data_IF_759751533158
#
_entry.id   IF_759751533158
#
_cell.length_a   1.000
_cell.length_b   1.000
_cell.length_c   1.000
_cell.angle_alpha   90.00
_cell.angle_beta   90.00
_cell.angle_gamma   90.00
#
_symmetry.space_group_name_H-M   'P 1'
#
loop_
_entity.id
_entity.type
_entity.pdbx_description
1 polymer ?
#
# COMPACT_ATOMS: atom_id res chain seq x y z
N UNK A 1 -42.57 18.89 6.28
CA UNK A 1 -42.43 17.34 4.72
C UNK A 1 -42.13 17.70 3.67
N UNK A 2 -41.64 17.21 2.95
CA UNK A 2 -41.26 17.30 1.65
C UNK A 2 -41.67 15.94 0.63
N UNK A 3 -41.92 16.04 -0.27
CA UNK A 3 -42.62 14.67 -1.31
C UNK A 3 -41.77 14.48 -2.06
N UNK A 4 -41.11 13.26 -2.04
CA UNK A 4 -40.49 12.62 -2.90
C UNK A 4 -41.38 12.61 -4.93
N UNK A 5 -41.12 13.32 -5.27
CA UNK A 5 -42.23 13.76 -6.81
C UNK A 5 -41.19 12.28 -8.04
N UNK A 6 -40.29 12.09 -8.06
CA UNK A 6 -39.21 11.39 -8.58
C UNK A 6 -38.18 11.12 -8.13
N UNK A 7 -37.70 9.69 -8.60
CA UNK A 7 -36.38 8.84 -8.33
C UNK A 7 -35.50 9.14 -9.77
N UNK A 8 -34.39 9.54 -10.37
CA UNK A 8 -34.26 9.19 -11.86
C UNK A 8 -32.95 8.50 -11.61
N UNK A 9 -32.58 7.48 -12.63
CA UNK A 9 -31.38 6.86 -12.74
C UNK A 9 -30.21 8.39 -13.59
N UNK A 10 -29.37 8.65 -12.99
CA UNK A 10 -28.08 9.34 -13.40
C UNK A 10 -27.77 8.68 -15.14
N UNK A 11 -27.60 9.46 -16.28
CA UNK A 11 -27.22 9.04 -17.44
C UNK A 11 -25.47 8.82 -17.82
N UNK A 12 -24.47 9.54 -16.71
CA UNK A 12 -23.51 9.45 -16.76
C UNK A 12 -22.94 8.41 -15.47
N UNK A 13 -24.11 7.78 -14.59
CA UNK A 13 -23.80 7.14 -13.13
C UNK A 13 -24.97 6.38 -13.05
N UNK A 14 -24.56 4.80 -13.71
CA UNK A 14 -25.93 4.30 -13.58
C UNK A 14 -26.03 3.62 -11.91
N UNK A 15 -25.76 3.92 -10.80
CA UNK A 15 -25.06 3.59 -9.82
C UNK A 15 -25.43 4.74 -9.00
N UNK A 16 -26.22 5.72 -9.47
CA UNK A 16 -26.56 6.87 -8.84
C UNK A 16 -28.15 7.39 -9.64
N UNK A 17 -29.21 7.71 -8.35
CA UNK A 17 -29.92 8.52 -8.31
C UNK A 17 -30.27 10.06 -8.04
N UNK A 18 -31.02 10.28 -9.14
CA UNK A 18 -31.50 12.31 -8.48
C UNK A 18 -33.19 11.96 -8.09
N UNK A 19 -32.60 12.57 -6.56
CA UNK A 19 -33.89 12.80 -5.73
C UNK A 19 -34.88 13.90 -6.14
N UNK A 20 -36.05 14.47 -6.57
CA UNK A 20 -36.58 15.19 -6.78
C UNK A 20 -37.52 15.17 -5.38
N UNK A 21 -37.66 16.63 -5.21
CA UNK A 21 -38.70 17.04 -3.62
C UNK A 21 -39.74 17.74 -4.58
N UNK A 22 -40.59 17.99 -4.20
CA UNK A 22 -42.14 18.72 -4.93
C UNK A 22 -41.82 19.47 -6.21
N UNK A 23 -41.34 18.68 -7.23
CA UNK A 23 -40.83 19.14 -8.57
C UNK A 23 -39.67 19.38 -8.60
N UNK A 24 -38.88 20.18 -8.00
CA UNK A 24 -37.54 20.35 -8.24
C UNK A 24 -36.27 19.25 -7.64
N UNK A 25 -35.56 19.45 -8.81
CA UNK A 25 -33.97 18.57 -7.88
C UNK A 25 -33.67 19.27 -6.84
N UNK A 26 -33.42 18.13 -5.83
CA UNK A 26 -32.66 18.34 -4.13
C UNK A 26 -31.89 17.70 -4.22
N UNK A 27 -31.46 16.66 -4.45
CA UNK A 27 -30.32 15.77 -4.36
C UNK A 27 -29.28 14.64 -4.94
N UNK A 28 -28.76 14.06 -5.32
CA UNK A 28 -28.34 12.85 -5.57
C UNK A 28 -28.03 11.61 -4.41
N UNK A 29 -27.75 10.99 -4.74
CA UNK A 29 -27.57 9.25 -4.01
C UNK A 29 -27.26 8.28 -4.95
N UNK A 30 -26.71 7.92 -3.81
CA UNK A 30 -26.17 6.29 -4.38
C UNK A 30 -27.27 5.33 -3.90
N UNK A 31 -27.38 4.56 -5.60
CA UNK A 31 -28.59 3.72 -5.53
C UNK A 31 -28.74 2.85 -4.22
N UNK A 32 -27.81 2.12 -3.47
CA UNK A 32 -27.78 1.47 -2.57
C UNK A 32 -28.65 2.27 -0.91
N UNK A 33 -28.24 3.87 -0.90
CA UNK A 33 -28.68 4.81 -0.06
C UNK A 33 -29.80 5.15 -0.43
N UNK A 34 -30.65 5.10 -1.86
CA UNK A 34 -31.98 5.11 -2.61
C UNK A 34 -33.11 4.18 -2.37
N UNK A 35 -32.36 2.94 -2.03
CA UNK A 35 -32.94 1.67 -2.49
C UNK A 35 -34.15 1.36 -1.66
N UNK A 36 -34.63 2.31 -0.62
CA UNK A 36 -35.40 2.17 0.37
C UNK A 36 -37.10 3.43 0.18
N UNK A 37 -36.36 4.08 -0.98
CA UNK A 37 -37.03 5.60 -1.17
C UNK A 37 -38.03 5.29 -2.06
N UNK A 38 -39.16 5.89 -1.81
CA UNK A 38 -40.04 5.61 -3.20
C UNK A 38 -41.00 6.91 -3.59
N UNK A 39 -41.36 7.12 -5.24
CA UNK A 39 -41.91 8.17 -5.28
C UNK A 39 -43.74 8.20 -5.09
N UNK A 40 -43.83 9.29 -4.41
CA UNK A 40 -44.98 9.65 -3.46
C UNK A 40 -44.90 9.50 -1.88
N UNK A 41 -43.46 9.09 -1.41
CA UNK A 41 -42.74 9.07 0.11
C UNK A 41 -42.72 10.45 0.28
N UNK A 42 -43.49 10.90 1.75
CA UNK A 42 -42.69 11.92 2.26
C UNK A 42 -41.15 11.99 3.38
N UNK A 43 -40.77 12.88 3.10
CA UNK A 43 -39.63 13.47 3.96
C UNK A 43 -39.88 14.35 4.73
N UNK A 44 -39.04 14.01 6.22
CA UNK A 44 -38.91 15.50 6.98
C UNK A 44 -37.44 16.14 6.93
N UNK A 45 -37.13 17.08 7.20
CA UNK A 45 -35.97 18.05 7.17
C UNK A 45 -34.57 16.66 8.02
N UNK A 46 -35.31 16.30 8.50
CA UNK A 46 -34.22 15.11 10.05
C UNK A 46 -33.92 14.12 8.61
N UNK A 47 -34.53 13.39 8.06
CA UNK A 47 -34.60 12.43 7.08
C UNK A 47 -33.60 12.78 5.89
N UNK A 48 -34.67 13.80 5.11
CA UNK A 48 -33.10 14.53 4.46
C UNK A 48 -31.64 14.40 4.34
N UNK A 49 -31.07 15.52 5.87
CA UNK A 49 -29.92 15.39 6.58
C UNK A 49 -29.57 13.85 6.71
N UNK A 50 -29.97 12.98 7.46
CA UNK A 50 -29.56 11.58 7.57
C UNK A 50 -29.57 11.14 5.79
N UNK A 51 -30.18 10.94 5.13
CA UNK A 51 -30.00 10.91 3.85
C UNK A 51 -28.43 11.09 3.19
N UNK A 52 -28.43 12.83 3.05
CA UNK A 52 -27.03 13.26 3.08
C UNK A 52 -25.83 12.91 3.48
N UNK A 53 -26.28 12.68 5.27
CA UNK A 53 -24.92 11.70 5.98
C UNK A 53 -24.94 9.86 5.31
N UNK A 54 -25.52 9.72 4.81
CA UNK A 54 -25.63 8.50 4.57
C UNK A 54 -24.46 8.41 3.36
N UNK A 55 -25.49 9.03 2.50
CA UNK A 55 -24.45 9.47 0.98
C UNK A 55 -23.18 10.15 0.85
N UNK A 56 -22.72 10.93 2.02
CA UNK A 56 -21.22 11.23 2.06
C UNK A 56 -20.45 9.92 2.77
N UNK A 57 -20.73 9.31 3.39
CA UNK A 57 -20.51 8.12 3.83
C UNK A 57 -19.94 6.87 2.62
N UNK A 58 -21.34 7.17 2.13
CA UNK A 58 -21.10 5.39 1.02
C UNK A 58 -20.14 6.69 -0.26
N UNK A 59 -20.02 7.62 -0.29
CA UNK A 59 -18.89 8.42 -1.53
C UNK A 59 -17.94 8.42 -0.89
N UNK A 60 -17.52 8.51 0.43
CA UNK A 60 -15.91 8.09 1.12
C UNK A 60 -15.77 6.86 0.85
N UNK A 61 -16.80 5.81 1.29
CA UNK A 61 -16.05 4.52 0.88
C UNK A 61 -15.76 3.74 -0.35
N UNK A 62 -16.87 4.73 -1.48
CA UNK A 62 -16.83 4.50 -2.54
C UNK A 62 -14.90 5.05 -3.14
N UNK A 63 -14.95 5.82 -2.75
CA UNK A 63 -13.79 6.41 -3.00
C UNK A 63 -12.48 6.12 -2.64
N UNK A 64 -12.35 5.43 -1.07
CA UNK A 64 -11.58 4.20 -0.64
C UNK A 64 -11.41 2.81 -1.65
N UNK A 65 -12.63 2.01 -1.84
CA UNK A 65 -12.75 1.30 -2.62
C UNK A 65 -11.63 1.58 -3.84
N UNK A 66 -12.21 2.18 -5.01
CA UNK A 66 -11.63 3.03 -5.78
C UNK A 66 -9.88 2.85 -5.85
N UNK A 67 -9.37 3.58 -4.39
CA UNK A 67 -8.02 3.73 -4.45
C UNK A 67 -7.48 2.13 -3.77
N UNK A 68 -8.26 1.41 -3.17
CA UNK A 68 -7.54 -0.03 -3.32
C UNK A 68 -7.75 -0.82 -3.64
N UNK A 69 -8.34 -0.26 -4.71
CA UNK A 69 -8.70 -1.61 -6.58
C UNK A 69 -7.26 -1.53 -7.40
N UNK A 70 -6.23 -0.56 -6.81
CA UNK A 70 -4.88 -0.24 -7.45
C UNK A 70 -3.65 -1.30 -7.29
N UNK A 71 -3.68 -0.88 -5.70
CA UNK A 71 -2.65 -1.74 -4.70
C UNK A 71 -3.16 -2.22 -3.44
N UNK A 72 -2.73 -2.63 -2.52
CA UNK A 72 -3.16 -2.27 -0.95
C UNK A 72 -2.20 -1.17 -0.55
N UNK A 73 -2.79 -0.95 0.47
CA UNK A 73 -2.89 0.76 0.89
C UNK A 73 -2.55 0.37 2.85
N UNK A 74 -1.64 1.25 3.10
CA UNK A 74 -1.72 1.44 5.05
C UNK A 74 -3.16 2.37 5.27
N UNK A 75 -3.54 2.72 6.08
CA UNK A 75 -4.48 3.53 6.66
C UNK A 75 -4.29 5.01 6.43
N UNK A 76 -3.30 5.01 7.15
CA UNK A 76 -2.76 6.75 6.62
C UNK A 76 -2.60 7.21 4.82
N UNK A 77 -2.24 6.06 4.23
CA UNK A 77 -2.64 6.32 2.94
C UNK A 77 -4.08 6.75 1.97
N UNK A 78 -4.91 5.83 2.67
CA UNK A 78 -6.47 5.82 3.08
C UNK A 78 -7.01 7.49 3.37
N UNK A 79 -6.36 7.43 4.48
CA UNK A 79 -6.72 8.77 5.05
C UNK A 79 -6.42 10.16 3.99
N UNK A 80 -5.21 10.01 3.85
CA UNK A 80 -4.65 11.54 2.90
C UNK A 80 -5.39 11.25 1.89
N UNK A 81 -5.22 9.97 0.46
CA UNK A 81 -6.60 9.89 -0.15
C UNK A 81 -7.80 10.91 -0.40
N UNK A 82 -8.14 10.33 1.13
CA UNK A 82 -9.98 11.42 1.26
C UNK A 82 -9.93 12.47 1.87
N UNK A 83 -8.92 12.90 2.56
CA UNK A 83 -8.82 14.29 2.73
C UNK A 83 -8.47 15.35 1.28
N UNK A 84 -7.99 14.54 0.15
CA UNK A 84 -7.43 15.35 -0.83
C UNK A 84 -8.67 15.14 -1.87
N UNK A 85 -9.74 14.39 -1.57
CA UNK A 85 -10.86 14.72 -1.99
C UNK A 85 -12.11 15.04 -1.02
N UNK A 86 -11.83 15.92 0.13
CA UNK A 86 -12.10 17.23 0.86
C UNK A 86 -13.34 16.41 1.66
N UNK A 87 -13.48 15.36 1.41
CA UNK A 87 -13.96 13.96 2.68
C UNK A 87 -13.55 14.84 4.39
N UNK A 88 -15.00 15.09 5.17
CA UNK A 88 -14.92 15.71 5.91
C UNK A 88 -13.93 14.46 7.19
N UNK A 89 -13.11 14.76 8.17
CA UNK A 89 -12.71 13.88 8.95
C UNK A 89 -13.98 12.92 9.98
N UNK A 90 -14.58 13.51 10.40
CA UNK A 90 -15.37 12.11 10.79
C UNK A 90 -16.25 11.17 9.29
N UNK A 91 -16.18 11.62 8.73
CA UNK A 91 -16.76 10.72 7.25
C UNK A 91 -14.87 9.94 7.65
N UNK A 92 -14.13 10.32 7.30
CA UNK A 92 -13.32 9.61 6.93
C UNK A 92 -12.93 8.32 8.45
N UNK A 93 -13.05 8.68 9.27
CA UNK A 93 -12.73 7.91 10.44
C UNK A 93 -14.28 6.54 10.28
N UNK A 94 -15.23 7.17 10.19
CA UNK A 94 -16.42 5.93 10.06
C UNK A 94 -16.03 5.16 8.51
N UNK A 95 -15.48 5.89 7.64
CA UNK A 95 -15.10 4.78 6.69
C UNK A 95 -14.08 3.93 6.68
N UNK A 96 -12.89 4.31 7.39
CA UNK A 96 -11.57 3.52 7.84
C UNK A 96 -12.28 2.43 8.73
N UNK A 97 -13.10 2.71 9.75
CA UNK A 97 -13.68 1.49 10.75
C UNK A 97 -14.19 0.35 9.81
N UNK A 98 -15.35 0.81 8.91
CA UNK A 98 -16.22 -0.12 7.77
C UNK A 98 -14.81 -0.60 7.07
N UNK A 99 -13.90 0.21 6.82
CA UNK A 99 -12.75 -0.98 6.07
C UNK A 99 -12.05 -2.02 7.31
N UNK A 100 -11.86 -1.15 8.39
CA UNK A 100 -11.72 -2.09 9.00
C UNK A 100 -12.19 -3.75 9.66
N UNK A 101 -13.53 -3.50 9.61
CA UNK A 101 -14.60 -4.94 10.10
C UNK A 101 -14.77 -5.47 8.87
N UNK A 102 -14.37 -5.21 7.47
CA UNK A 102 -14.19 -5.96 6.11
C UNK A 102 -12.94 -6.18 5.62
N UNK A 103 -12.31 -6.07 6.57
CA UNK A 103 -11.23 -6.38 6.51
C UNK A 103 -10.05 -5.62 5.35
N UNK A 104 -10.50 -5.18 4.86
CA UNK A 104 -9.98 -4.68 3.42
C UNK A 104 -8.35 -3.39 3.69
N UNK A 105 -9.29 -2.91 5.43
CA UNK A 105 -7.41 -2.01 5.96
C UNK A 105 -6.93 -2.76 7.24
N UNK A 106 -5.62 -3.05 7.00
CA UNK A 106 -4.94 -3.76 8.14
C UNK A 106 -3.64 -3.45 8.10
N UNK A 107 -3.13 -2.66 8.57
CA UNK A 107 -1.85 -1.97 8.88
C UNK A 107 -0.95 -3.52 8.87
N UNK A 108 -1.13 -4.06 10.03
CA UNK A 108 -0.23 -5.28 10.21
C UNK A 108 0.08 -6.45 9.09
N UNK A 109 -1.39 -6.47 8.40
CA UNK A 109 -1.93 -6.81 7.24
C UNK A 109 -0.18 -6.54 5.30
N UNK A 110 -0.90 -5.54 5.96
CA UNK A 110 -0.04 -4.44 4.98
C UNK A 110 1.84 -4.36 5.33
N UNK A 111 2.25 -4.05 6.50
CA UNK A 111 3.81 -4.31 6.58
C UNK A 111 3.81 -5.56 6.42
N UNK A 112 3.85 -6.95 6.78
CA UNK A 112 4.15 -8.04 6.06
C UNK A 112 4.13 -8.45 4.67
N UNK A 113 3.36 -7.69 4.05
CA UNK A 113 3.28 -8.28 2.53
C UNK A 113 3.95 -7.30 1.68
N UNK A 114 4.57 -5.94 2.46
CA UNK A 114 5.23 -4.94 2.48
C UNK A 114 6.94 -5.57 2.07
N UNK A 115 6.93 -6.18 4.04
CA UNK A 115 8.81 -6.66 4.16
C UNK A 115 8.93 -8.12 3.68
N UNK A 116 7.71 -9.19 2.56
CA UNK A 116 7.92 -10.09 2.45
C UNK A 116 8.01 -9.56 0.77
N UNK A 117 7.64 -8.39 0.04
CA UNK A 117 7.67 -8.17 -1.09
C UNK A 117 9.73 -7.58 -1.33
N UNK A 118 9.70 -6.77 -0.29
CA UNK A 118 11.11 -6.33 -0.43
C UNK A 118 12.07 -7.13 0.12
N UNK A 119 11.91 -7.87 0.83
CA UNK A 119 13.13 -9.44 0.75
C UNK A 119 12.85 -10.06 -0.82
N UNK A 120 11.83 -10.46 -1.09
CA UNK A 120 11.65 -11.39 -2.59
C UNK A 120 12.15 -10.43 -3.61
N UNK A 121 12.07 -9.36 -3.93
CA UNK A 121 12.23 -8.65 -5.32
C UNK A 121 13.53 -7.52 -4.77
N UNK A 122 13.38 -6.60 -3.90
CA UNK A 122 14.27 -5.81 -3.66
C UNK A 122 14.74 -6.03 -2.39
N UNK A 123 15.97 -6.71 -1.86
CA UNK A 123 16.22 -6.55 -0.93
C UNK A 123 16.83 -5.38 0.52
N UNK A 124 16.52 -5.37 1.57
CA UNK A 124 16.78 -4.13 1.97
C UNK A 124 16.97 -4.23 3.06
N UNK A 125 17.39 -3.65 4.12
CA UNK A 125 17.45 -4.00 5.22
C UNK A 125 17.02 -3.82 6.57
N UNK A 126 16.65 -4.48 7.70
CA UNK A 126 15.39 -4.50 8.79
C UNK A 126 15.76 -2.62 8.83
N UNK A 127 16.06 -1.98 8.81
CA UNK A 127 16.48 -0.97 9.43
C UNK A 127 15.74 -0.10 8.43
N UNK A 128 15.99 -0.32 7.09
CA UNK A 128 15.59 0.69 5.80
C UNK A 128 14.38 0.20 5.46
N UNK A 129 13.79 -1.06 5.87
CA UNK A 129 12.24 -1.62 5.66
C UNK A 129 11.17 -0.81 6.89
N UNK A 130 11.37 -0.63 8.17
CA UNK A 130 11.41 -0.04 9.05
C UNK A 130 10.93 1.40 8.83
N UNK A 131 11.76 1.83 8.30
CA UNK A 131 11.68 3.52 7.95
C UNK A 131 10.93 3.77 6.89
N UNK A 132 11.09 2.65 5.51
CA UNK A 132 9.53 2.82 4.83
C UNK A 132 8.22 2.81 5.46
N UNK A 133 8.25 1.89 6.21
CA UNK A 133 7.17 1.76 6.87
C UNK A 133 6.35 2.59 7.77
N UNK A 134 7.30 3.54 8.50
CA UNK A 134 6.76 4.73 9.36
C UNK A 134 6.73 5.82 8.31
N UNK A 135 7.32 5.85 7.16
CA UNK A 135 7.21 6.82 5.89
C UNK A 135 5.26 6.50 5.53
N UNK A 136 4.95 5.33 5.80
CA UNK A 136 3.47 5.31 5.23
C UNK A 136 2.47 5.21 6.22
N UNK A 137 3.09 5.40 7.75
CA UNK A 137 2.22 6.05 8.66
C UNK A 137 1.61 5.12 9.04
N UNK A 138 2.30 4.25 9.23
CA UNK A 138 2.81 2.47 10.23
C UNK A 138 2.50 3.21 11.91
N UNK A 139 2.04 2.52 12.71
CA UNK A 139 2.26 2.33 13.88
C UNK A 139 3.71 1.75 14.06
N UNK A 140 4.69 2.41 15.06
CA UNK A 140 5.56 1.35 15.46
C UNK A 140 5.62 0.23 15.99
N UNK A 141 4.71 -0.39 16.80
CA UNK A 141 4.25 -1.73 17.27
C UNK A 141 4.31 -2.52 16.06
N UNK A 142 3.26 -2.18 14.71
CA UNK A 142 2.96 -2.70 13.60
C UNK A 142 4.12 -2.78 12.70
N UNK A 143 5.09 -2.40 12.64
CA UNK A 143 6.53 -2.28 11.51
C UNK A 143 7.52 -2.64 12.78
N UNK A 144 7.54 -2.89 14.05
CA UNK A 144 8.52 -3.57 14.67
C UNK A 144 8.23 -5.18 14.58
N UNK A 145 6.56 -5.70 14.67
CA UNK A 145 6.44 -7.02 14.29
C UNK A 145 6.76 -7.17 13.03
N UNK A 146 6.72 -6.72 11.91
CA UNK A 146 6.59 -6.99 11.08
C UNK A 146 8.12 -7.09 10.50
N UNK A 147 8.91 -6.52 10.77
CA UNK A 147 10.33 -6.39 10.65
C UNK A 147 11.25 -7.62 11.45
N UNK A 148 10.69 -8.07 12.59
CA UNK A 148 11.24 -8.41 13.73
C UNK A 148 11.96 -10.10 12.79
N UNK A 149 11.46 -10.64 12.05
CA UNK A 149 12.29 -11.80 11.54
C UNK A 149 13.11 -11.65 10.72
N UNK A 150 13.66 -10.41 10.04
CA UNK A 150 14.27 -10.01 9.04
C UNK A 150 15.52 -10.16 9.19
N UNK A 151 16.22 -11.48 8.32
CA UNK A 151 17.71 -11.64 8.45
C UNK A 151 18.58 -10.38 7.53
N UNK A 152 19.09 -9.69 8.12
CA UNK A 152 19.67 -8.32 7.29
C UNK A 152 21.34 -9.29 7.06
N UNK A 153 21.70 -10.80 7.30
CA UNK A 153 23.17 -10.90 6.64
C UNK A 153 22.25 -11.74 5.68
N UNK A 154 21.11 -12.52 5.58
CA UNK A 154 20.68 -13.07 4.43
C UNK A 154 20.16 -12.49 2.77
N UNK A 155 19.47 -10.96 3.34
CA UNK A 155 19.43 -10.55 2.61
C UNK A 155 20.33 -9.56 1.84
N UNK A 156 21.36 -9.17 2.96
CA UNK A 156 22.64 -8.74 2.16
C UNK A 156 23.42 -9.70 0.84
N UNK A 157 23.25 -10.61 1.48
CA UNK A 157 24.10 -12.01 0.23
C UNK A 157 23.37 -11.89 -0.58
N UNK A 158 21.73 -12.52 -0.89
CA UNK A 158 21.48 -12.44 -1.61
C UNK A 158 20.79 -11.29 -3.08
N UNK A 159 20.93 -10.10 -2.33
CA UNK A 159 21.15 -8.77 -2.85
C UNK A 159 22.67 -9.03 -3.78
N UNK A 160 23.84 -9.37 -2.83
CA UNK A 160 24.88 -9.40 -3.71
C UNK A 160 25.06 -10.46 -4.60
N UNK A 161 24.53 -11.42 -4.76
CA UNK A 161 24.54 -12.67 -5.44
C UNK A 161 23.44 -11.95 -6.87
N UNK A 162 22.62 -11.26 -7.24
CA UNK A 162 21.85 -10.91 -7.75
C UNK A 162 22.46 -10.00 -8.51
N UNK A 163 23.54 -9.14 -7.79
CA UNK A 163 24.30 -8.13 -8.83
C UNK A 163 25.68 -8.24 -8.86
N UNK A 164 26.41 -9.85 -8.75
CA UNK A 164 28.04 -10.25 -8.57
C UNK A 164 28.06 -10.65 -10.19
N UNK A 165 27.51 -11.02 -11.12
CA UNK A 165 27.50 -10.83 -12.60
C UNK A 165 27.58 -9.84 -13.51
N UNK A 166 27.26 -8.68 -12.83
CA UNK A 166 27.62 -6.91 -13.67
C UNK A 166 28.98 -6.53 -13.03
N UNK A 167 29.57 -7.40 -12.10
CA UNK A 167 30.51 -6.81 -11.37
C UNK A 167 32.41 -7.88 -12.20
N UNK A 168 31.76 -9.02 -12.46
CA UNK A 168 32.88 -10.03 -13.25
C UNK A 168 33.63 -9.26 -13.65
N UNK A 169 35.04 -9.62 -13.75
CA UNK A 169 36.05 -9.33 -14.52
C UNK A 169 36.50 -7.82 -13.46
N UNK A 170 36.25 -7.37 -12.47
CA UNK A 170 36.81 -6.57 -11.54
C UNK A 170 37.30 -6.72 -10.89
N UNK A 171 39.23 -5.90 -10.88
CA UNK A 171 40.07 -6.37 -9.58
C UNK A 171 39.75 -6.06 -8.19
N UNK A 172 39.36 -6.46 -7.21
CA UNK A 172 39.53 -6.59 -5.84
C UNK A 172 39.06 -5.13 -5.60
N UNK A 173 39.60 -4.67 -5.22
CA UNK A 173 39.33 -3.07 -4.59
C UNK A 173 38.34 -2.23 -5.07
N UNK A 174 38.01 -2.36 -6.93
CA UNK A 174 36.87 -2.10 -7.59
C UNK A 174 35.82 -2.65 -7.08
N UNK A 175 35.90 -3.88 -7.16
CA UNK A 175 34.67 -4.96 -6.62
C UNK A 175 33.84 -4.61 -5.23
N UNK A 176 35.02 -4.65 -4.24
CA UNK A 176 34.37 -4.10 -2.97
C UNK A 176 33.59 -3.09 -2.74
N UNK A 177 34.68 -1.84 -3.40
CA UNK A 177 33.81 -0.15 -3.56
C UNK A 177 32.61 -0.13 -4.27
N UNK A 178 32.27 -1.26 -5.35
CA UNK A 178 30.86 -0.81 -5.84
C UNK A 178 29.93 -1.79 -5.14
N UNK A 179 30.11 -2.97 -5.16
CA UNK A 179 29.16 -3.75 -4.05
C UNK A 179 28.64 -3.26 -2.91
N UNK A 180 30.30 -2.52 -2.01
CA UNK A 180 29.81 -1.85 -0.77
C UNK A 180 28.34 -1.06 -0.88
N UNK A 181 29.36 0.11 -1.69
CA UNK A 181 28.19 1.13 -2.19
C UNK A 181 26.56 0.60 -2.78
N UNK A 182 26.64 -0.53 -3.48
CA UNK A 182 25.53 -1.22 -3.74
C UNK A 182 24.84 -1.43 -2.55
N UNK A 183 25.15 -1.95 -1.94
CA UNK A 183 24.33 -2.72 -0.41
C UNK A 183 23.94 -1.58 0.90
N UNK A 184 25.32 -0.68 0.74
CA UNK A 184 24.97 0.66 1.69
C UNK A 184 23.55 1.52 1.26
N UNK A 185 23.20 1.46 -0.08
CA UNK A 185 22.38 1.91 -0.33
C UNK A 185 21.03 1.15 -0.07
N UNK A 186 21.41 0.13 0.14
CA UNK A 186 19.85 -0.93 0.58
C UNK A 186 19.92 -0.62 1.96
N UNK A 187 20.67 0.30 2.57
CA UNK A 187 20.36 0.33 4.34
C UNK A 187 21.30 -1.00 4.83
N UNK A 188 22.34 -2.00 4.27
CA UNK A 188 22.81 -2.73 5.52
C UNK A 188 24.27 -1.55 5.76
N UNK A 189 24.09 -2.62 7.41
CA UNK A 189 25.49 -1.63 7.94
C UNK A 189 26.58 -2.58 7.78
N UNK A 190 27.83 -1.84 7.76
CA UNK A 190 29.18 -2.07 7.40
C UNK A 190 29.51 -3.57 8.28
N UNK A 191 28.99 -3.79 8.88
CA UNK A 191 29.17 -5.12 9.85
C UNK A 191 28.62 -5.97 8.93
N UNK A 192 27.46 -5.53 8.41
CA UNK A 192 27.05 -6.77 7.30
C UNK A 192 28.01 -7.17 5.68
N UNK A 193 27.53 -5.82 5.52
CA UNK A 193 28.32 -5.57 4.10
C UNK A 193 29.89 -6.34 4.18
N UNK A 194 30.86 -5.84 5.07
CA UNK A 194 32.29 -6.57 4.94
C UNK A 194 31.96 -7.63 4.98
N UNK A 195 31.50 -8.97 5.88
CA UNK A 195 31.67 -10.18 5.61
C UNK A 195 31.24 -10.80 4.16
N UNK A 196 29.94 -10.66 3.71
CA UNK A 196 29.40 -10.28 2.51
C UNK A 196 29.44 -10.20 1.57
N UNK A 197 30.55 -8.49 1.03
CA UNK A 197 31.42 -8.68 -0.13
C UNK A 197 32.76 -9.78 -0.27
N UNK A 198 33.33 -10.05 1.02
CA UNK A 198 34.23 -11.02 0.97
C UNK A 198 33.87 -12.65 0.36
N UNK A 199 32.88 -12.85 1.03
CA UNK A 199 32.08 -14.26 0.91
C UNK A 199 32.04 -14.19 -0.82
N UNK A 200 31.33 -13.25 -1.27
CA UNK A 200 30.90 -13.38 -2.83
C UNK A 200 31.93 -12.79 -3.61
N UNK A 201 33.04 -12.49 -3.50
CA UNK A 201 34.11 -12.34 -3.91
C UNK A 201 34.77 -14.00 -4.14
N UNK A 202 34.87 -14.50 -2.71
CA UNK A 202 35.82 -15.73 -2.97
C UNK A 202 34.75 -17.21 -3.72
N UNK A 203 33.44 -16.97 -3.41
CA UNK A 203 32.60 -17.39 -4.24
C UNK A 203 32.99 -17.65 -5.96
N UNK A 204 33.00 -16.58 -6.20
CA UNK A 204 33.25 -15.96 -7.35
C UNK A 204 34.55 -16.80 -8.40
N UNK A 205 35.43 -16.29 -7.48
CA UNK A 205 36.75 -16.81 -7.83
C UNK A 205 37.00 -18.34 -7.48
N UNK A 206 36.37 -18.86 -6.95
CA UNK A 206 36.42 -19.93 -6.55
C UNK A 206 35.81 -21.19 -8.34
N UNK A 207 35.05 -21.21 -8.88
CA UNK A 207 34.02 -21.45 -9.23
C UNK A 207 34.94 -20.73 -10.76
N UNK A 208 35.93 -19.56 -10.89
CA UNK A 208 37.17 -19.46 -12.04
C UNK A 208 38.05 -20.86 -12.11
N UNK A 209 38.69 -20.92 -11.16
CA UNK A 209 39.43 -21.30 -11.14
C UNK A 209 39.41 -23.31 -11.09
N UNK A 210 38.10 -23.35 -10.86
CA UNK A 210 37.58 -24.95 -11.17
C UNK A 210 37.47 -25.25 -12.85
N UNK A 211 37.13 -24.63 -13.37
CA UNK A 211 36.87 -24.72 -14.82
C UNK A 211 38.34 -24.45 -15.52
N UNK A 212 39.59 -23.72 -15.23
CA UNK A 212 40.77 -23.36 -15.48
C UNK A 212 41.02 -25.22 -16.06
N UNK A 213 40.72 -25.62 -14.32
CA UNK A 213 41.29 -27.05 -14.15
C UNK A 213 40.99 -28.12 -15.56
N UNK A 214 39.57 -27.67 -15.53
CA UNK A 214 38.96 -28.98 -16.63
C UNK A 214 39.68 -28.57 -17.97
N UNK A 215 39.42 -27.17 -18.17
CA UNK A 215 40.11 -27.14 -19.60
C UNK A 215 41.47 -27.64 -20.27
N UNK A 216 42.29 -28.17 -18.67
CA UNK A 216 43.94 -28.49 -19.02
C UNK A 216 43.92 -29.81 -18.79
N UNK A 217 42.98 -30.65 -18.80
CA UNK A 217 42.35 -32.59 -19.15
C UNK A 217 41.98 -33.14 -20.20
#
# INVERSE_FOLDING_TARGET
MRKITAIEVQKRSPNRVNIYLDGEFAFGLARIVAAWLRTGQELSEEKIEQLQAEEARERAFQQAMLFLSYRARSESEIRQNLRKHEIPEPVIEQTLERLRQDGLANDNQFARAWVENRSAFRPRSRRLMAMELRQKGLADEAVSSAVESVDDNALAYEAAQKRVNRLKGLEWNEFRKKMSDFLARRGFSYSVIAPVVNRIWNEAHKDEQHYEEEDLT
#
